data_IF_052538899296
#
_entry.id   IF_052538899296
#
_cell.length_a   1.000
_cell.length_b   1.000
_cell.length_c   1.000
_cell.angle_alpha   90.00
_cell.angle_beta   90.00
_cell.angle_gamma   90.00
#
_symmetry.space_group_name_H-M   'P 1'
#
loop_
_entity.id
_entity.type
_entity.pdbx_description
1 polymer ?
#
# COMPACT_ATOMS: atom_id res chain seq x y z
N UNK A 1 12.19 13.83 -13.98
CA UNK A 1 12.47 13.21 -12.41
C UNK A 1 11.15 12.63 -11.71
N UNK A 2 11.76 11.39 -11.34
CA UNK A 2 10.71 10.36 -10.89
C UNK A 2 10.78 10.63 -9.33
N UNK A 3 9.81 10.28 -8.48
CA UNK A 3 9.41 11.08 -7.40
C UNK A 3 10.75 9.74 -6.27
N UNK A 4 10.90 10.15 -5.25
CA UNK A 4 11.77 9.09 -4.34
C UNK A 4 10.60 8.45 -3.78
N UNK A 5 9.69 8.61 -3.26
CA UNK A 5 8.19 7.84 -2.87
C UNK A 5 7.32 7.85 -3.73
N UNK A 6 6.69 6.78 -4.14
CA UNK A 6 5.25 6.78 -4.69
C UNK A 6 4.02 6.44 -4.14
N UNK A 7 3.32 6.51 -4.19
CA UNK A 7 1.77 6.12 -3.78
C UNK A 7 1.62 4.74 -4.37
N UNK A 8 1.38 3.22 -3.99
CA UNK A 8 1.24 2.71 -4.50
C UNK A 8 0.22 1.80 -3.41
N UNK A 9 -0.84 1.25 -4.51
CA UNK A 9 -2.37 0.29 -3.95
C UNK A 9 -1.37 -0.98 -3.12
N UNK A 10 -2.07 -1.35 -1.53
CA UNK A 10 -1.52 -1.92 -0.59
C UNK A 10 -1.60 -3.44 -1.77
N UNK A 11 -0.72 -4.15 -1.89
CA UNK A 11 -0.72 -5.76 -2.10
C UNK A 11 -1.79 -6.29 -1.35
N UNK A 12 -3.10 -6.87 -1.51
CA UNK A 12 -3.71 -8.17 -1.09
C UNK A 12 -2.30 -9.29 -0.39
N UNK A 13 -2.20 -9.11 0.80
CA UNK A 13 -1.66 -10.65 1.11
C UNK A 13 -2.65 -11.42 0.94
N UNK A 14 -3.09 -12.04 -0.06
CA UNK A 14 -3.63 -13.48 -0.17
C UNK A 14 -2.76 -14.25 1.27
N UNK A 15 -3.37 -14.03 2.19
CA UNK A 15 -3.12 -15.07 3.26
C UNK A 15 -3.75 -16.29 2.70
N UNK A 16 -3.04 -17.11 2.00
CA UNK A 16 -3.81 -18.46 1.14
C UNK A 16 -4.28 -19.11 2.51
N UNK A 17 -4.92 -19.49 3.42
CA UNK A 17 -5.59 -20.16 3.87
C UNK A 17 -6.99 -21.22 3.14
N UNK A 18 -6.45 -21.12 2.31
CA UNK A 18 -7.86 -21.98 1.72
C UNK A 18 -8.24 -23.09 2.81
N UNK A 19 -9.77 -22.55 3.60
CA UNK A 19 -10.52 -23.92 4.49
C UNK A 19 -11.67 -23.26 4.40
N UNK A 20 -12.09 -24.55 3.35
CA UNK A 20 -13.93 -24.58 3.64
C UNK A 20 -14.59 -24.09 2.25
N UNK A 21 -14.71 -24.26 1.19
CA UNK A 21 -15.74 -24.49 0.56
C UNK A 21 -16.56 -23.29 -0.13
N UNK A 22 -16.30 -21.63 0.59
CA UNK A 22 -17.37 -20.51 0.29
C UNK A 22 -16.55 -19.56 0.21
N UNK A 23 -17.19 -18.89 -0.78
CA UNK A 23 -16.23 -17.56 -1.36
C UNK A 23 -17.28 -16.69 0.08
N UNK A 24 -16.49 -16.78 0.84
CA UNK A 24 -15.89 -15.38 1.27
C UNK A 24 -15.49 -14.32 0.73
N UNK A 25 -15.97 -13.30 0.83
CA UNK A 25 -15.22 -11.85 -0.08
C UNK A 25 -14.02 -11.09 1.17
N UNK A 26 -13.50 -12.56 1.29
CA UNK A 26 -12.17 -12.29 2.65
C UNK A 26 -11.16 -10.87 2.42
N UNK A 27 -11.98 -10.02 2.82
CA UNK A 27 -11.49 -8.58 2.85
C UNK A 27 -10.13 -8.12 1.85
N UNK A 28 -10.30 -7.76 0.61
CA UNK A 28 -9.49 -6.68 -0.48
C UNK A 28 -9.17 -5.72 0.75
N UNK A 29 -7.50 -6.28 0.89
CA UNK A 29 -6.87 -5.78 1.90
C UNK A 29 -6.82 -3.62 1.26
N UNK A 30 -7.90 -3.17 1.74
CA UNK A 30 -8.24 -1.69 1.23
C UNK A 30 -7.58 -0.53 1.80
N UNK A 31 -6.65 -0.60 1.06
CA UNK A 31 -5.56 0.20 1.65
C UNK A 31 -4.43 0.88 0.99
N UNK A 32 -3.31 1.81 0.92
CA UNK A 32 -2.68 2.16 0.07
C UNK A 32 -1.17 2.07 0.81
N UNK A 33 0.22 1.97 -0.07
CA UNK A 33 1.48 2.38 0.65
C UNK A 33 1.98 3.25 0.19
N UNK A 34 3.07 3.43 0.83
CA UNK A 34 4.33 4.25 0.07
C UNK A 34 5.18 3.46 -0.33
N UNK A 35 5.89 3.43 -1.53
CA UNK A 35 6.95 2.94 -2.61
C UNK A 35 8.23 3.77 -2.27
N UNK A 36 9.28 3.57 -1.93
CA UNK A 36 10.86 4.21 -2.09
C UNK A 36 11.32 3.70 -3.10
N UNK A 37 11.48 4.37 -3.99
CA UNK A 37 11.40 3.91 -5.55
C UNK A 37 13.15 4.11 -5.54
N UNK A 38 14.06 4.58 -4.80
CA UNK A 38 15.54 4.76 -4.22
C UNK A 38 15.68 3.71 -3.53
N UNK A 39 15.38 2.96 -2.15
CA UNK A 39 15.25 1.79 -1.76
C UNK A 39 14.86 0.22 -2.27
N UNK A 40 13.91 0.62 -3.12
CA UNK A 40 13.05 -0.25 -4.20
C UNK A 40 12.58 -0.94 -2.86
N UNK A 41 11.60 -0.38 -2.01
CA UNK A 41 10.83 -1.21 -0.96
C UNK A 41 9.64 -0.24 -0.35
N UNK A 42 8.39 -1.12 -0.01
CA UNK A 42 7.66 -0.36 0.32
C UNK A 42 7.70 0.13 2.17
N UNK A 43 7.22 1.27 2.50
CA UNK A 43 6.93 1.55 3.41
C UNK A 43 6.14 0.91 4.40
N UNK A 44 6.91 -0.05 5.39
CA UNK A 44 5.52 -0.32 6.82
C UNK A 44 5.05 0.68 6.96
N UNK A 45 4.18 1.74 6.88
CA UNK A 45 3.40 2.72 6.76
C UNK A 45 1.88 1.87 5.24
N UNK A 46 0.80 1.67 6.01
CA UNK A 46 -0.13 1.52 5.24
C UNK A 46 -1.27 2.33 6.08
N UNK A 47 -1.55 3.43 4.67
CA UNK A 47 -3.12 4.06 4.86
C UNK A 47 -4.17 3.15 4.08
N UNK A 48 -5.25 3.80 5.11
CA UNK A 48 -6.77 3.36 4.07
C UNK A 48 -6.83 4.40 3.00
N UNK A 49 -6.62 5.70 3.14
CA UNK A 49 -7.28 6.45 2.19
C UNK A 49 -5.97 6.55 1.28
N UNK A 50 -6.35 6.95 0.01
CA UNK A 50 -5.34 7.44 -0.65
C UNK A 50 -4.70 8.96 -0.73
N UNK A 51 -5.56 10.19 -0.11
CA UNK A 51 -5.51 11.00 -0.05
C UNK A 51 -4.42 11.22 1.41
N UNK A 52 -4.39 10.09 2.69
CA UNK A 52 -3.03 10.10 3.81
C UNK A 52 -2.24 9.44 3.25
N UNK A 53 -2.56 8.91 1.97
CA UNK A 53 -0.80 7.88 1.83
C UNK A 53 -0.46 8.91 0.97
N UNK A 54 -0.86 9.94 -0.03
CA UNK A 54 -0.69 10.92 -0.68
C UNK A 54 -0.08 12.13 -0.29
N UNK A 55 -0.35 12.38 1.12
CA UNK A 55 -0.19 13.69 1.96
C UNK A 55 0.97 13.27 2.50
N UNK A 56 1.67 12.09 2.77
CA UNK A 56 2.73 11.54 3.65
C UNK A 56 3.19 11.05 2.30
N UNK A 57 3.49 10.53 1.27
CA UNK A 57 4.25 10.78 0.37
C UNK A 57 4.55 12.33 -0.23
N UNK A 58 3.71 13.22 0.03
CA UNK A 58 4.23 14.71 -0.65
C UNK A 58 5.22 15.33 0.59
N UNK A 59 4.68 14.80 2.07
CA UNK A 59 5.52 15.15 2.95
C UNK A 59 7.25 14.75 2.82
N UNK A 60 7.26 13.40 2.34
CA UNK A 60 8.66 12.96 2.19
C UNK A 60 9.18 13.35 1.53
N UNK A 61 8.53 13.32 0.34
CA UNK A 61 9.37 14.10 -0.95
C UNK A 61 9.57 15.63 -1.17
N UNK A 62 9.41 16.04 0.54
CA UNK A 62 9.36 17.73 0.59
C UNK A 62 9.19 18.70 -0.28
N UNK A 63 7.67 18.30 -0.68
CA UNK A 63 6.56 19.08 -1.99
C UNK A 63 6.03 19.91 -0.84
#
# INVERSE_FOLDING_TARGET
MSDRYEVKSAIPLESGSVRDGVRHSTAAVRGFQIFDNFENKRLPDSYMSRSEAQDECDRRNGR
#
